data_IF_634742491392
#
_entry.id   IF_634742491392
#
_cell.length_a   1.000
_cell.length_b   1.000
_cell.length_c   1.000
_cell.angle_alpha   90.00
_cell.angle_beta   90.00
_cell.angle_gamma   90.00
#
_symmetry.space_group_name_H-M   'P 1'
#
loop_
_entity.id
_entity.type
_entity.pdbx_description
1 polymer ?
#
# COMPACT_ATOMS: atom_id res chain seq x y z
N UNK A 1 -24.59 7.60 8.28
CA UNK A 1 -24.42 8.56 7.36
C UNK A 1 -24.60 10.06 7.54
N UNK A 2 -25.71 10.93 7.97
CA UNK A 2 -25.66 11.99 8.20
C UNK A 2 -23.99 12.88 9.24
N UNK A 3 -23.55 11.89 10.16
CA UNK A 3 -22.46 12.46 10.72
C UNK A 3 -20.93 12.64 10.11
N UNK A 4 -21.25 11.67 8.83
CA UNK A 4 -19.91 11.81 8.05
C UNK A 4 -19.61 12.47 7.25
N UNK A 5 -18.63 13.13 6.67
CA UNK A 5 -17.77 14.16 5.28
C UNK A 5 -18.86 14.25 4.29
N UNK A 6 -18.73 12.70 3.90
CA UNK A 6 -20.17 12.72 2.88
C UNK A 6 -21.35 12.17 2.99
N UNK A 7 -22.13 12.19 3.44
CA UNK A 7 -23.40 12.10 3.80
C UNK A 7 -24.30 11.34 1.93
N UNK A 8 -24.23 12.01 1.17
CA UNK A 8 -25.15 11.28 -0.04
C UNK A 8 -24.24 9.95 -0.50
N UNK A 9 -22.98 9.59 -0.65
CA UNK A 9 -22.64 8.32 -1.40
C UNK A 9 -22.86 7.55 -0.51
N UNK A 10 -22.84 8.01 0.87
CA UNK A 10 -23.32 6.85 1.47
C UNK A 10 -24.91 6.23 1.79
N UNK A 11 -25.64 7.25 2.27
CA UNK A 11 -26.94 7.01 2.23
C UNK A 11 -27.59 6.31 0.44
N UNK A 12 -26.90 7.12 -0.59
CA UNK A 12 -27.12 6.27 -1.98
C UNK A 12 -26.63 4.83 -1.81
N UNK A 13 -25.50 4.74 -1.19
CA UNK A 13 -25.38 2.95 -1.14
C UNK A 13 -26.47 2.01 -0.34
N UNK A 14 -26.78 3.07 0.73
CA UNK A 14 -27.71 1.70 1.25
C UNK A 14 -29.20 1.88 1.24
N UNK A 15 -29.02 3.21 0.73
CA UNK A 15 -31.07 2.96 -0.27
C UNK A 15 -30.66 2.05 -1.05
N UNK A 16 -30.11 1.88 -1.92
CA UNK A 16 -30.10 0.95 -3.83
C UNK A 16 -29.61 -0.16 -3.08
N UNK A 17 -29.11 -0.73 -1.83
CA UNK A 17 -28.89 -2.07 -1.59
C UNK A 17 -29.62 -2.53 -0.92
N UNK A 18 -30.69 -3.59 -1.18
CA UNK A 18 -31.78 -3.50 -0.07
C UNK A 18 -31.68 -5.07 0.27
N UNK A 19 -31.12 -4.96 1.86
CA UNK A 19 -30.87 -6.22 2.38
C UNK A 19 -30.09 -5.53 3.83
N UNK A 20 -30.05 -4.88 3.90
CA UNK A 20 -28.92 -4.55 5.11
C UNK A 20 -29.62 -4.30 6.92
N UNK A 21 -29.31 -4.80 7.80
CA UNK A 21 -29.97 -4.74 8.66
C UNK A 21 -29.19 -3.20 9.40
N UNK A 22 -30.04 -2.51 10.02
CA UNK A 22 -29.75 -1.55 10.19
C UNK A 22 -28.84 -1.54 11.76
N UNK A 23 -27.45 -0.64 11.88
CA UNK A 23 -26.33 -0.83 12.63
C UNK A 23 -26.78 -0.94 14.14
N UNK A 24 -26.70 -1.94 15.20
CA UNK A 24 -27.05 -0.74 16.28
C UNK A 24 -25.41 -0.45 17.30
N UNK A 25 -24.21 -0.43 16.62
CA UNK A 25 -22.99 0.01 17.54
C UNK A 25 -22.52 0.92 16.32
N UNK A 26 -21.86 1.78 16.21
CA UNK A 26 -20.98 2.56 15.27
C UNK A 26 -19.81 1.22 14.33
N UNK A 27 -19.55 0.32 15.63
CA UNK A 27 -18.02 -0.75 14.53
C UNK A 27 -19.34 -1.50 13.81
N UNK A 28 -20.47 -1.96 14.23
CA UNK A 28 -20.87 -2.42 12.90
C UNK A 28 -21.38 -1.86 11.70
N UNK A 29 -21.74 -0.18 12.47
CA UNK A 29 -21.60 0.63 11.08
C UNK A 29 -20.71 0.96 9.96
N UNK A 30 -19.26 0.95 10.91
CA UNK A 30 -17.84 0.76 10.20
C UNK A 30 -17.63 -0.11 9.15
N UNK A 31 -18.33 -1.49 9.84
CA UNK A 31 -18.09 -2.81 8.96
C UNK A 31 -18.56 -2.78 7.63
N UNK A 32 -20.30 -2.34 7.94
CA UNK A 32 -20.69 -2.07 6.58
C UNK A 32 -20.36 -0.94 5.66
N UNK A 33 -19.90 -0.06 5.95
CA UNK A 33 -19.45 1.22 5.58
C UNK A 33 -17.89 0.82 4.56
N UNK A 34 -17.28 0.11 5.46
CA UNK A 34 -15.94 -0.66 4.18
C UNK A 34 -16.19 -1.75 3.59
N UNK A 35 -17.43 -2.27 3.30
CA UNK A 35 -17.79 -3.36 2.52
C UNK A 35 -18.39 -2.35 1.47
N UNK A 36 -19.00 -1.24 1.63
CA UNK A 36 -20.03 -0.28 0.46
C UNK A 36 -18.21 0.52 -0.47
N UNK A 37 -17.28 0.53 0.48
CA UNK A 37 -15.97 1.31 -0.24
C UNK A 37 -15.59 0.08 -0.56
N UNK A 38 -15.58 -1.22 -0.42
CA UNK A 38 -14.85 -1.99 -1.25
C UNK A 38 -16.05 -2.46 -2.67
N UNK A 39 -17.07 -2.95 -2.70
CA UNK A 39 -17.96 -3.01 -3.78
C UNK A 39 -17.42 -1.88 -4.90
N UNK A 40 -17.34 -0.49 -4.15
CA UNK A 40 -17.37 0.33 -5.45
C UNK A 40 -15.68 0.03 -5.98
N UNK A 41 -14.91 -0.08 -4.98
CA UNK A 41 -13.53 -0.55 -5.59
C UNK A 41 -12.88 -1.45 -6.28
N UNK A 42 -13.92 -2.29 -6.42
CA UNK A 42 -14.27 -3.64 -6.97
C UNK A 42 -14.72 -3.12 -8.33
N UNK A 43 -15.94 -2.31 -7.89
CA UNK A 43 -16.65 -1.54 -9.76
C UNK A 43 -15.72 -0.78 -10.46
N UNK A 44 -15.25 0.30 -9.51
CA UNK A 44 -13.84 0.97 -10.24
C UNK A 44 -12.74 0.05 -10.94
N UNK A 45 -12.25 -0.91 -10.37
CA UNK A 45 -11.38 -1.47 -10.58
C UNK A 45 -11.85 -2.09 -12.11
N UNK A 46 -12.78 -2.98 -12.17
CA UNK A 46 -13.24 -3.57 -13.15
C UNK A 46 -13.63 -3.08 -14.54
N UNK A 47 -14.14 -1.86 -14.04
CA UNK A 47 -14.12 -0.45 -15.00
C UNK A 47 -13.17 -0.34 -15.90
N UNK A 48 -11.98 0.34 -15.24
CA UNK A 48 -10.91 0.11 -15.97
C UNK A 48 -10.36 -1.00 -16.38
N UNK A 49 -10.01 -1.84 -16.10
CA UNK A 49 -9.88 -2.99 -16.35
C UNK A 49 -10.41 -3.36 -18.23
N UNK A 50 -11.49 -2.58 -18.05
CA UNK A 50 -12.48 -3.27 -18.97
C UNK A 50 -12.03 -2.38 -20.21
N UNK A 51 -11.97 -0.67 -19.48
CA UNK A 51 -11.75 -0.23 -20.46
C UNK A 51 -9.89 0.15 -21.14
N UNK A 52 -9.30 -0.86 -20.78
CA UNK A 52 -8.01 -0.89 -20.97
C UNK A 52 -7.62 -1.35 -22.76
N UNK A 53 -9.14 -2.31 -23.20
CA UNK A 53 -9.32 -2.66 -24.10
C UNK A 53 -9.40 -1.72 -25.01
N UNK A 54 -9.75 -1.11 -25.15
CA UNK A 54 -10.10 0.64 -25.81
C UNK A 54 -9.22 1.56 -26.48
N UNK A 55 -7.72 1.22 -25.55
CA UNK A 55 -7.10 2.64 -25.76
C UNK A 55 -5.84 2.15 -26.04
N UNK A 56 -5.24 2.47 -27.47
CA UNK A 56 -3.72 1.99 -27.94
C UNK A 56 -2.60 3.09 -28.19
N UNK A 57 -3.16 4.45 -27.26
CA UNK A 57 -2.16 5.26 -26.63
C UNK A 57 -1.25 5.04 -25.71
N UNK A 58 -0.40 5.08 -25.41
CA UNK A 58 0.80 4.93 -24.71
C UNK A 58 0.85 5.44 -23.23
N UNK A 59 0.34 6.25 -23.21
CA UNK A 59 0.32 7.74 -22.10
C UNK A 59 -0.94 7.00 -21.89
N UNK A 60 -2.16 6.97 -22.23
CA UNK A 60 -3.07 6.38 -21.70
C UNK A 60 -3.27 4.97 -20.98
N UNK A 61 -2.29 3.93 -22.11
CA UNK A 61 -2.25 2.73 -21.26
C UNK A 61 -1.43 2.72 -20.01
N UNK A 62 -0.19 3.71 -19.77
CA UNK A 62 0.64 3.54 -18.63
C UNK A 62 -0.05 4.57 -17.43
N UNK A 63 -0.96 4.98 -17.55
CA UNK A 63 -1.85 5.77 -16.52
C UNK A 63 -2.95 4.88 -16.34
N UNK A 64 -3.70 3.81 -16.94
CA UNK A 64 -4.35 2.90 -16.91
C UNK A 64 -3.94 1.81 -15.89
N UNK A 65 -2.25 1.00 -16.43
CA UNK A 65 -1.83 0.29 -15.70
C UNK A 65 -1.46 0.91 -14.16
N UNK A 66 -1.11 2.06 -13.76
CA UNK A 66 -1.02 2.47 -12.77
C UNK A 66 -2.48 2.32 -11.70
N UNK A 67 -3.30 2.88 -12.43
CA UNK A 67 -4.79 3.00 -12.02
C UNK A 67 -5.35 1.41 -11.37
N UNK A 68 -5.33 0.54 -12.48
CA UNK A 68 -5.42 -1.04 -12.19
C UNK A 68 -4.91 -1.11 -10.98
N UNK A 69 -3.48 -1.28 -10.65
CA UNK A 69 -2.60 -1.84 -9.68
C UNK A 69 -3.21 -0.98 -8.13
N UNK A 70 -3.46 0.38 -8.60
CA UNK A 70 -3.73 0.91 -7.55
C UNK A 70 -5.17 0.97 -7.18
N UNK A 71 -5.58 0.42 -7.79
CA UNK A 71 -7.24 -0.43 -7.29
C UNK A 71 -7.22 -1.67 -6.79
N UNK A 72 -6.28 -2.23 -7.30
CA UNK A 72 -5.95 -3.65 -6.73
C UNK A 72 -5.58 -3.61 -5.20
N UNK A 73 -4.96 -3.00 -5.02
CA UNK A 73 -4.29 -2.66 -4.13
C UNK A 73 -5.50 -1.94 -2.97
N UNK A 74 -6.08 -0.94 -3.53
CA UNK A 74 -6.75 -0.35 -2.71
C UNK A 74 -7.70 -1.42 -2.23
N UNK A 75 -8.43 -2.42 -3.19
CA UNK A 75 -9.21 -4.09 -2.69
C UNK A 75 -8.38 -4.67 -1.51
N UNK A 76 -7.30 -4.75 -1.68
CA UNK A 76 -6.37 -5.36 -0.88
C UNK A 76 -6.31 -4.95 0.52
N UNK A 77 -6.37 -3.59 0.70
CA UNK A 77 -6.39 -2.96 1.62
C UNK A 77 -7.61 -2.95 2.57
N UNK A 78 -8.75 -2.41 1.86
CA UNK A 78 -10.28 -3.05 2.37
C UNK A 78 -10.90 -4.10 2.96
N UNK A 79 -10.20 -4.93 2.49
CA UNK A 79 -10.12 -6.78 2.45
C UNK A 79 -9.15 -6.93 3.55
N UNK A 80 -8.55 -6.19 3.66
CA UNK A 80 -7.73 -6.25 5.48
C UNK A 80 -8.00 -5.39 6.08
N UNK A 81 -9.00 -4.44 5.92
CA UNK A 81 -9.48 -3.68 6.80
C UNK A 81 -10.92 -4.72 7.65
N UNK A 82 -11.40 -5.50 6.48
CA UNK A 82 -12.66 -6.14 7.09
C UNK A 82 -12.53 -7.72 7.80
N UNK A 83 -11.07 -8.18 7.87
CA UNK A 83 -10.49 -8.96 8.27
C UNK A 83 -10.15 -8.76 9.47
N UNK A 84 -9.09 -7.36 9.42
CA UNK A 84 -8.86 -6.65 10.77
C UNK A 84 -9.85 -6.32 12.32
N UNK A 85 -11.07 -6.14 11.51
CA UNK A 85 -12.16 -5.87 12.54
C UNK A 85 -12.77 -6.63 13.00
N UNK A 86 -13.40 -7.02 13.90
CA UNK A 86 -13.49 -7.98 14.85
C UNK A 86 -15.15 -8.62 14.14
N UNK A 87 -15.10 -9.91 13.99
CA UNK A 87 -16.49 -10.75 13.53
C UNK A 87 -17.26 -10.36 13.85
N UNK A 88 -18.60 -10.56 13.59
CA UNK A 88 -20.10 -10.53 14.36
C UNK A 88 -20.22 -11.37 15.71
N UNK A 89 -19.17 -12.24 15.80
CA UNK A 89 -18.99 -13.44 17.15
C UNK A 89 -17.55 -13.54 17.55
N UNK A 90 -16.74 -13.47 18.60
CA UNK A 90 -16.36 -13.68 19.29
C UNK A 90 -15.05 -14.16 19.21
N UNK A 91 -14.18 -13.84 17.87
CA UNK A 91 -12.72 -14.19 17.40
C UNK A 91 -11.89 -12.85 18.51
N UNK A 92 -10.68 -13.03 18.60
CA UNK A 92 -9.80 -12.22 19.24
C UNK A 92 -9.52 -11.06 17.71
N UNK A 93 -9.62 -9.83 18.16
CA UNK A 93 -9.36 -8.87 17.28
C UNK A 93 -7.87 -9.27 17.11
N UNK A 94 -7.49 -9.19 15.27
CA UNK A 94 -6.52 -9.83 15.06
C UNK A 94 -5.80 -8.22 14.59
N UNK A 95 -6.30 -6.90 14.58
CA UNK A 95 -5.57 -5.69 13.87
C UNK A 95 -6.05 -4.69 14.80
N UNK A 96 -5.70 -3.57 15.04
CA UNK A 96 -5.90 -2.47 16.08
C UNK A 96 -6.94 -1.66 15.17
N UNK A 97 -7.30 -0.20 15.82
CA UNK A 97 -8.46 0.55 15.18
C UNK A 97 -6.92 1.00 14.34
N UNK A 98 -5.98 1.29 14.77
CA UNK A 98 -5.30 1.95 14.45
C UNK A 98 -4.39 1.62 12.90
N UNK A 99 -4.70 0.40 13.12
CA UNK A 99 -4.38 -0.33 11.46
C UNK A 99 -4.81 -0.19 10.90
N UNK A 100 -6.60 -0.69 11.47
CA UNK A 100 -7.43 0.30 10.21
C UNK A 100 -7.08 1.35 10.00
N UNK A 101 -7.17 2.60 10.46
CA UNK A 101 -6.93 3.74 9.91
C UNK A 101 -5.73 3.71 8.89
N UNK A 102 -4.82 2.97 9.37
CA UNK A 102 -3.69 3.25 8.55
C UNK A 102 -4.04 2.64 6.75
N UNK A 103 -4.49 1.41 6.85
CA UNK A 103 -4.92 0.63 5.91
C UNK A 103 -5.91 1.68 4.77
N UNK A 104 -7.29 1.82 5.64
CA UNK A 104 -8.03 3.13 4.93
C UNK A 104 -7.18 4.50 4.41
N UNK A 105 -6.38 4.96 5.09
CA UNK A 105 -5.52 6.13 4.44
C UNK A 105 -4.66 5.26 3.07
N UNK A 106 -4.33 4.40 3.30
CA UNK A 106 -3.52 3.58 1.90
C UNK A 106 -4.30 3.52 1.15
N UNK A 107 -5.62 3.17 1.16
CA UNK A 107 -6.52 2.71 0.32
C UNK A 107 -6.89 4.64 -0.41
N UNK A 108 -7.61 5.48 0.53
CA UNK A 108 -7.58 6.51 -0.35
C UNK A 108 -6.12 7.33 -0.77
N UNK A 109 -5.13 6.83 -0.20
CA UNK A 109 -3.82 7.22 -0.89
C UNK A 109 -4.03 6.82 -2.58
N UNK A 110 -4.09 5.51 -2.90
CA UNK A 110 -4.25 4.63 -3.65
C UNK A 110 -5.07 5.19 -5.07
N UNK A 111 -6.44 5.62 -4.64
CA UNK A 111 -7.35 6.15 -5.32
C UNK A 111 -7.18 7.69 -5.86
N UNK A 112 -6.60 8.61 -4.77
CA UNK A 112 -5.99 9.58 -5.02
C UNK A 112 -4.56 10.09 -6.35
N UNK A 113 -3.68 9.26 -6.07
CA UNK A 113 -2.69 8.87 -6.72
C UNK A 113 -3.25 8.36 -8.10
N UNK A 114 -4.18 7.23 -8.54
CA UNK A 114 -4.43 7.26 -9.81
C UNK A 114 -5.14 8.82 -9.99
N UNK A 115 -5.96 9.56 -9.45
CA UNK A 115 -6.71 10.56 -10.24
C UNK A 115 -5.49 11.58 -10.58
N UNK A 116 -4.20 11.65 -9.58
CA UNK A 116 -3.41 12.50 -9.99
C UNK A 116 -2.42 12.24 -10.62
N UNK A 117 -2.24 10.93 -11.16
CA UNK A 117 -1.47 10.59 -12.10
C UNK A 117 -1.68 10.57 -13.70
N UNK A 118 -3.32 10.16 -13.48
CA UNK A 118 -3.63 11.23 -14.86
C UNK A 118 -3.90 12.58 -15.36
N UNK A 119 -4.26 13.09 -14.27
CA UNK A 119 -3.53 14.54 -14.16
C UNK A 119 -2.61 15.07 -15.08
N UNK A 120 -1.34 14.76 -13.90
CA UNK A 120 -0.10 14.88 -14.27
C UNK A 120 -0.15 14.40 -16.05
N UNK A 121 -0.15 13.51 -16.50
CA UNK A 121 -0.36 13.42 -17.71
C UNK A 121 -1.07 13.75 -18.31
N UNK A 122 -1.97 14.75 -18.34
CA UNK A 122 -2.86 15.48 -19.17
C UNK A 122 -3.84 14.73 -19.77
N UNK A 123 -4.43 13.71 -19.16
CA UNK A 123 -5.27 12.39 -19.74
C UNK A 123 -6.48 11.85 -18.68
N UNK A 124 -6.71 13.13 -17.71
CA UNK A 124 -7.90 13.33 -16.54
C UNK A 124 -9.15 12.49 -17.11
N UNK A 125 -9.55 12.97 -18.69
CA UNK A 125 -10.65 13.00 -18.99
C UNK A 125 -11.30 11.56 -19.56
N UNK A 126 -10.03 10.31 -19.15
CA UNK A 126 -10.89 8.96 -19.03
C UNK A 126 -10.74 8.19 -17.78
N UNK A 127 -9.80 8.77 -16.97
CA UNK A 127 -9.84 8.12 -15.85
C UNK A 127 -11.13 9.06 -14.83
N UNK A 128 -11.27 10.61 -14.79
CA UNK A 128 -11.67 10.79 -14.24
C UNK A 128 -13.54 10.32 -14.24
N UNK A 129 -14.35 10.15 -15.02
CA UNK A 129 -15.58 9.53 -15.11
C UNK A 129 -15.43 8.04 -13.86
N UNK A 130 -14.74 7.27 -14.34
CA UNK A 130 -14.36 6.03 -14.09
C UNK A 130 -14.34 6.06 -12.12
N UNK A 131 -13.27 6.59 -11.81
CA UNK A 131 -13.20 7.40 -11.08
C UNK A 131 -14.32 7.91 -9.83
N UNK A 132 -14.08 8.81 -10.30
CA UNK A 132 -15.51 9.89 -10.02
C UNK A 132 -16.89 9.51 -9.56
N UNK A 133 -17.62 8.67 -10.41
CA UNK A 133 -18.62 7.65 -10.27
C UNK A 133 -18.64 7.02 -9.45
N UNK A 134 -17.92 6.31 -8.97
CA UNK A 134 -17.62 4.99 -8.22
C UNK A 134 -18.31 5.68 -7.01
N UNK A 135 -17.55 7.08 -6.33
CA UNK A 135 -17.61 7.94 -5.36
C UNK A 135 -16.93 7.23 -4.21
N UNK A 136 -15.64 5.99 -4.83
CA UNK A 136 -15.11 5.68 -3.54
C UNK A 136 -14.29 6.26 -2.73
N UNK A 137 -13.59 7.62 -2.85
CA UNK A 137 -12.56 8.03 -2.33
C UNK A 137 -13.96 8.81 -1.27
N UNK A 138 -14.84 9.50 -1.36
CA UNK A 138 -15.84 9.69 -0.66
C UNK A 138 -15.82 8.84 0.40
N UNK A 139 -16.70 7.87 0.14
CA UNK A 139 -16.67 6.30 0.87
C UNK A 139 -15.71 5.81 1.83
N UNK A 140 -14.20 6.01 1.31
CA UNK A 140 -13.23 5.71 2.58
C UNK A 140 -13.24 6.66 2.77
N UNK A 141 -13.39 7.96 2.75
CA UNK A 141 -13.25 9.31 3.43
C UNK A 141 -14.66 8.90 4.97
N UNK A 142 -15.39 8.64 3.94
CA UNK A 142 -16.29 8.33 5.43
C UNK A 142 -16.20 7.04 6.23
N UNK A 143 -15.03 5.87 6.11
CA UNK A 143 -14.74 5.43 6.51
C UNK A 143 -13.55 6.08 7.47
N UNK A 144 -12.37 6.76 6.98
CA UNK A 144 -12.01 7.51 7.84
C UNK A 144 -12.12 8.00 9.22
N UNK A 145 -13.39 8.64 8.85
CA UNK A 145 -14.17 9.99 9.85
C UNK A 145 -14.87 8.77 11.12
N UNK A 146 -15.14 7.84 10.55
CA UNK A 146 -15.94 6.74 11.32
C UNK A 146 -15.19 5.89 12.39
N UNK A 147 -13.97 5.63 11.62
CA UNK A 147 -12.61 4.48 12.18
C UNK A 147 -11.85 5.56 12.95
N UNK A 148 -11.85 7.06 12.87
CA UNK A 148 -11.24 7.69 13.60
C UNK A 148 -12.41 8.38 15.34
N UNK A 149 -13.54 8.41 14.89
CA UNK A 149 -14.37 8.33 16.19
C UNK A 149 -13.83 6.98 16.98
N UNK A 150 -14.10 5.99 16.49
CA UNK A 150 -13.78 4.73 16.87
C UNK A 150 -12.25 4.70 17.67
N UNK A 151 -10.94 5.61 17.14
CA UNK A 151 -9.86 5.73 18.03
C UNK A 151 -9.95 6.60 18.81
N UNK A 152 -10.53 7.59 18.94
CA UNK A 152 -10.46 8.63 20.66
C UNK A 152 -11.29 7.89 21.34
N UNK A 153 -12.49 6.35 21.12
CA UNK A 153 -12.60 6.09 21.83
C UNK A 153 -12.00 4.65 23.31
N UNK A 154 -11.08 4.29 22.38
CA UNK A 154 -9.96 3.36 22.18
C UNK A 154 -8.60 3.71 23.21
N UNK A 155 -8.51 3.22 24.37
CA UNK A 155 -7.33 3.67 25.27
C UNK A 155 -6.46 2.84 24.65
N UNK A 156 -6.00 3.98 23.30
CA UNK A 156 -4.81 4.03 22.40
C UNK A 156 -3.20 4.14 23.26
N UNK A 157 -2.10 2.92 23.91
CA UNK A 157 -1.69 3.15 23.86
C UNK A 157 -0.66 3.77 22.34
N UNK A 158 -0.10 4.84 22.23
CA UNK A 158 0.44 5.60 21.13
C UNK A 158 1.88 4.67 21.23
N UNK A 159 2.09 3.82 20.29
CA UNK A 159 3.24 2.96 19.99
C UNK A 159 4.41 4.30 19.41
N UNK A 160 4.42 5.36 19.57
CA UNK A 160 5.55 6.57 19.51
C UNK A 160 6.31 6.61 21.00
N UNK A 161 6.16 5.36 21.72
CA UNK A 161 7.44 5.00 22.73
C UNK A 161 8.42 5.13 21.84
N UNK A 162 9.09 5.73 22.24
CA UNK A 162 10.73 5.15 21.95
C UNK A 162 11.15 4.47 22.83
N UNK A 163 12.01 3.36 22.98
CA UNK A 163 12.91 2.80 23.95
C UNK A 163 13.46 3.70 24.54
N UNK A 164 14.67 3.35 25.57
CA UNK A 164 15.62 3.94 26.22
C UNK A 164 16.80 4.11 25.29
N UNK A 165 16.82 3.26 24.16
CA UNK A 165 18.16 3.38 23.18
C UNK A 165 17.30 4.41 21.86
N UNK A 166 16.16 5.07 22.23
CA UNK A 166 16.08 5.97 21.01
C UNK A 166 15.09 4.86 19.72
N UNK A 167 15.03 3.78 19.87
CA UNK A 167 14.64 2.73 19.01
C UNK A 167 12.89 2.83 19.23
N UNK A 168 12.24 2.71 18.11
CA UNK A 168 10.65 2.55 17.87
C UNK A 168 9.91 1.63 18.71
N UNK A 169 9.42 1.22 19.74
CA UNK A 169 8.71 -0.02 20.56
C UNK A 169 7.97 -1.40 19.49
N UNK A 170 8.04 -0.93 18.16
CA UNK A 170 7.47 -1.77 17.42
C UNK A 170 9.02 -2.28 16.60
N UNK A 171 10.00 -2.24 16.66
CA UNK A 171 11.51 -2.40 16.46
C UNK A 171 11.81 -3.76 17.19
N UNK A 172 11.90 -4.85 16.64
CA UNK A 172 12.12 -6.10 17.84
C UNK A 172 13.74 -5.80 18.04
N UNK A 173 14.04 -6.51 19.30
CA UNK A 173 15.61 -6.38 19.58
C UNK A 173 16.33 -7.68 18.80
N UNK A 174 16.07 -7.90 18.07
CA UNK A 174 16.74 -8.52 17.27
C UNK A 174 16.97 -7.77 15.14
N UNK A 175 16.29 -6.91 15.36
CA UNK A 175 16.46 -6.10 14.14
C UNK A 175 17.02 -5.00 14.80
N UNK A 176 16.97 -4.70 16.02
CA UNK A 176 17.84 -3.43 16.53
C UNK A 176 19.19 -3.62 16.52
N UNK A 177 19.56 -5.27 16.65
CA UNK A 177 20.73 -5.90 16.48
C UNK A 177 21.65 -5.98 15.75
N UNK A 178 20.37 -6.03 14.70
CA UNK A 178 21.11 -5.88 13.19
C UNK A 178 21.46 -4.48 12.80
N UNK A 179 20.55 -3.92 12.84
CA UNK A 179 21.01 -2.29 12.38
C UNK A 179 21.92 -1.42 13.34
N UNK A 180 22.48 -2.24 14.54
CA UNK A 180 23.91 -1.90 15.27
C UNK A 180 25.00 -2.49 14.44
N UNK A 181 24.75 -3.66 13.23
CA UNK A 181 26.15 -3.98 13.33
C UNK A 181 26.98 -3.23 12.12
N UNK A 182 28.18 -3.27 13.17
CA UNK A 182 29.34 -2.51 11.98
C UNK A 182 29.82 -3.07 10.52
N UNK A 183 29.56 -4.25 10.89
CA UNK A 183 30.03 -4.56 9.64
C UNK A 183 28.96 -5.45 8.79
N UNK A 184 28.92 -5.07 7.73
CA UNK A 184 28.01 -5.38 6.75
C UNK A 184 28.66 -7.12 6.05
N UNK A 185 29.18 -7.26 6.68
CA UNK A 185 29.99 -9.00 6.62
C UNK A 185 29.38 -9.63 7.63
N UNK A 186 29.19 -9.25 8.80
CA UNK A 186 28.43 -9.86 10.17
C UNK A 186 26.53 -10.06 9.72
N UNK A 187 26.24 -9.78 8.90
CA UNK A 187 24.60 -9.70 7.98
C UNK A 187 24.97 -11.51 7.29
N UNK A 188 24.23 -12.42 7.97
CA UNK A 188 24.16 -13.18 7.02
C UNK A 188 22.85 -12.97 5.87
N UNK A 189 23.26 -13.01 5.01
CA UNK A 189 22.89 -12.52 3.60
C UNK A 189 21.66 -13.91 2.95
N UNK A 190 20.51 -13.09 2.71
CA UNK A 190 20.06 -14.67 1.92
C UNK A 190 20.08 -14.75 0.32
N UNK A 191 20.15 -13.35 -0.51
CA UNK A 191 20.61 -13.25 -1.64
C UNK A 191 22.05 -11.86 -1.39
N UNK A 192 22.83 -12.31 -2.41
CA UNK A 192 24.01 -11.23 -2.83
C UNK A 192 24.08 -10.02 -4.31
N UNK A 193 23.98 -9.33 -4.54
CA UNK A 193 23.37 -8.67 -5.95
C UNK A 193 25.22 -8.17 -5.99
N UNK A 194 25.50 -8.11 -7.01
CA UNK A 194 26.75 -7.95 -7.49
C UNK A 194 27.08 -7.40 -9.04
N UNK A 195 27.40 -6.27 -9.30
CA UNK A 195 27.28 -5.91 -10.75
C UNK A 195 29.01 -6.44 -11.17
N UNK A 196 29.36 -6.88 -10.65
CA UNK A 196 30.79 -7.20 -10.97
C UNK A 196 30.87 -8.78 -11.39
N UNK A 197 29.43 -10.03 -11.32
CA UNK A 197 29.02 -10.46 -10.98
C UNK A 197 29.65 -11.87 -9.96
N UNK A 198 30.24 -11.04 -9.15
CA UNK A 198 30.23 -11.66 -8.22
C UNK A 198 29.05 -12.24 -6.45
N UNK A 199 28.31 -12.19 -7.06
CA UNK A 199 26.97 -12.00 -6.44
C UNK A 199 26.11 -12.91 -7.16
N UNK A 200 24.55 -13.47 -6.56
CA UNK A 200 23.69 -14.43 -7.34
C UNK A 200 23.03 -13.25 -8.38
N UNK A 201 22.47 -12.48 -8.24
CA UNK A 201 21.80 -11.27 -9.17
C UNK A 201 23.13 -10.16 -9.80
N UNK A 202 22.76 -9.55 -10.65
CA UNK A 202 23.62 -8.42 -11.15
C UNK A 202 22.73 -7.13 -10.75
N UNK A 203 21.55 -7.46 -10.82
CA UNK A 203 20.11 -6.24 -10.38
C UNK A 203 19.54 -6.58 -9.02
N UNK A 204 19.22 -5.36 -8.37
CA UNK A 204 18.37 -5.33 -7.50
C UNK A 204 17.05 -6.09 -7.72
N UNK A 205 16.45 -5.12 -8.44
CA UNK A 205 15.34 -5.74 -8.94
C UNK A 205 15.34 -7.35 -8.59
N UNK A 206 15.61 -8.17 -9.62
CA UNK A 206 16.02 -9.43 -10.00
C UNK A 206 16.23 -10.21 -8.39
N UNK A 207 16.72 -9.83 -7.51
CA UNK A 207 16.77 -10.12 -6.22
C UNK A 207 15.47 -9.79 -5.29
N UNK A 208 14.94 -9.10 -5.73
CA UNK A 208 13.73 -8.58 -5.02
C UNK A 208 12.42 -9.53 -5.59
N UNK A 209 12.10 -9.77 -6.80
CA UNK A 209 11.09 -10.46 -7.14
C UNK A 209 11.66 -12.23 -7.50
N UNK A 210 12.62 -12.72 -6.83
CA UNK A 210 13.38 -13.55 -6.54
C UNK A 210 12.66 -14.17 -4.89
N UNK A 211 13.22 -12.68 -4.05
CA UNK A 211 12.21 -12.75 -2.38
C UNK A 211 11.35 -12.59 -2.67
N UNK A 212 9.96 -12.21 -3.35
CA UNK A 212 8.67 -11.93 -3.73
C UNK A 212 8.41 -13.82 -4.00
N UNK A 213 8.74 -14.23 -4.18
CA UNK A 213 8.24 -15.93 -4.76
C UNK A 213 8.51 -16.59 -3.50
N UNK A 214 8.97 -16.76 -2.78
CA UNK A 214 9.36 -16.61 -1.13
C UNK A 214 7.96 -16.77 -0.23
N UNK A 215 7.53 -18.12 0.10
CA UNK A 215 6.54 -18.33 1.55
C UNK A 215 7.21 -17.60 2.43
N UNK A 216 6.13 -16.08 2.43
CA UNK A 216 6.74 -15.05 3.80
C UNK A 216 6.67 -15.94 5.33
N UNK A 217 8.29 -16.11 5.73
CA UNK A 217 8.39 -16.68 6.93
C UNK A 217 8.52 -15.36 8.00
N UNK A 218 8.41 -15.55 9.38
CA UNK A 218 8.67 -14.62 9.92
C UNK A 218 10.46 -14.16 10.69
N UNK A 219 11.01 -15.02 9.56
CA UNK A 219 12.15 -13.99 9.24
C UNK A 219 12.58 -12.97 8.35
N UNK A 220 13.63 -11.96 8.69
CA UNK A 220 14.06 -10.98 7.80
C UNK A 220 14.65 -11.18 6.50
N UNK A 221 14.40 -11.43 5.27
CA UNK A 221 14.61 -11.78 4.21
C UNK A 221 16.36 -10.72 3.82
N UNK A 222 17.16 -10.79 4.00
CA UNK A 222 17.99 -10.08 3.80
C UNK A 222 18.95 -9.82 2.47
N UNK A 223 18.86 -8.89 1.25
CA UNK A 223 19.62 -8.93 0.24
C UNK A 223 20.83 -7.71 0.47
N UNK A 224 22.26 -8.37 0.23
CA UNK A 224 23.19 -7.78 0.21
C UNK A 224 23.77 -7.31 -1.05
N UNK A 225 23.56 -5.54 -1.35
CA UNK A 225 23.92 -5.21 -2.27
C UNK A 225 25.30 -4.59 -2.04
N UNK A 226 26.26 -5.58 -3.01
CA UNK A 226 27.65 -4.79 -3.09
C UNK A 226 27.54 -3.46 -3.16
N UNK A 227 28.83 -2.77 -3.18
CA UNK A 227 29.13 -1.44 -3.72
C UNK A 227 28.97 -1.35 -5.23
N UNK A 228 28.38 -0.28 -5.76
CA UNK A 228 28.51 -0.11 -7.28
C UNK A 228 27.41 1.16 -7.56
N UNK A 229 27.06 1.62 -8.66
CA UNK A 229 25.90 2.46 -9.20
C UNK A 229 24.75 1.70 -9.82
N UNK A 230 23.72 1.13 -9.05
CA UNK A 230 22.70 0.08 -10.00
C UNK A 230 21.86 1.08 -10.50
N UNK A 231 21.60 1.22 -11.58
CA UNK A 231 20.88 2.05 -12.59
C UNK A 231 19.28 1.28 -12.54
N UNK A 232 18.69 1.49 -11.74
CA UNK A 232 17.63 0.87 -12.33
C UNK A 232 16.15 1.27 -11.40
N UNK A 233 15.19 0.95 -11.35
CA UNK A 233 13.69 1.38 -10.43
C UNK A 233 13.23 0.18 -9.84
N UNK A 234 13.43 0.24 -8.62
CA UNK A 234 12.98 -0.62 -8.26
C UNK A 234 11.48 -0.87 -7.32
N UNK A 235 10.56 -2.08 -7.03
CA UNK A 235 9.87 -2.05 -6.73
C UNK A 235 9.42 -3.63 -5.54
N UNK A 236 9.13 -2.91 -4.37
CA UNK A 236 8.90 -3.88 -4.03
C UNK A 236 7.01 -4.25 -3.33
N UNK A 237 6.83 -5.05 -4.27
CA UNK A 237 5.07 -5.30 -4.22
C UNK A 237 4.67 -5.58 -2.17
N UNK A 238 2.89 -5.66 -2.42
CA UNK A 238 2.47 -5.71 -1.72
C UNK A 238 2.55 -7.08 -1.05
N UNK A 239 3.24 -8.28 -1.96
CA UNK A 239 3.09 -9.60 -1.19
C UNK A 239 4.27 -9.78 -0.83
N UNK A 240 5.37 -8.99 -0.81
CA UNK A 240 6.94 -9.48 -0.26
C UNK A 240 7.39 -8.52 0.68
N UNK A 241 6.78 -9.10 1.60
CA UNK A 241 6.72 -8.27 3.06
C UNK A 241 8.62 -8.86 3.81
N UNK A 242 8.83 -8.20 4.53
CA UNK A 242 10.42 -8.52 6.04
C UNK A 242 11.37 -8.47 4.90
N UNK A 243 11.16 -7.67 3.89
CA UNK A 243 12.73 -7.63 3.04
C UNK A 243 13.49 -6.58 4.05
N UNK A 244 14.93 -6.91 3.78
CA UNK A 244 16.02 -5.95 3.95
C UNK A 244 16.98 -5.93 3.52
N UNK A 245 16.89 -4.53 2.77
CA UNK A 245 18.54 -4.15 1.34
C UNK A 245 19.64 -3.88 2.33
N UNK A 246 20.83 -4.10 2.29
CA UNK A 246 22.07 -3.45 3.38
C UNK A 246 23.03 -3.85 2.13
N UNK A 247 23.66 -2.36 1.83
CA UNK A 247 24.95 -1.78 1.16
C UNK A 247 26.14 -1.85 1.66
N UNK A 248 27.16 -1.81 1.13
CA UNK A 248 28.87 -2.04 1.74
C UNK A 248 28.86 -0.09 2.55
N UNK A 249 27.45 0.56 2.03
CA UNK A 249 27.72 1.68 2.41
C UNK A 249 27.35 3.44 1.77
N UNK A 250 27.05 4.10 2.67
CA UNK A 250 26.14 5.04 2.11
C UNK A 250 26.80 5.76 0.71
N UNK A 251 28.16 6.00 0.87
CA UNK A 251 28.54 6.33 -0.55
C UNK A 251 29.14 5.54 -1.84
N UNK A 252 28.90 4.44 -1.16
CA UNK A 252 29.34 2.63 -1.94
C UNK A 252 28.68 2.12 -3.01
N UNK A 253 27.52 1.88 -2.10
CA UNK A 253 25.82 1.22 -2.83
C UNK A 253 25.10 2.36 -3.09
N UNK A 254 24.59 2.62 -4.54
CA UNK A 254 23.50 3.78 -4.58
C UNK A 254 23.10 2.95 -6.08
N UNK A 255 21.72 3.67 -5.57
CA UNK A 255 20.35 3.08 -6.64
C UNK A 255 20.11 4.55 -7.37
N UNK A 256 19.65 4.29 -8.16
CA UNK A 256 19.41 5.58 -8.95
C UNK A 256 18.66 5.69 -10.24
N UNK A 257 17.34 6.11 -10.04
CA UNK A 257 16.61 6.06 -11.27
C UNK A 257 16.33 7.95 -12.26
N UNK A 258 16.23 7.26 -13.55
CA UNK A 258 16.13 8.38 -14.44
C UNK A 258 14.61 8.69 -14.73
N UNK A 259 13.20 8.24 -14.36
CA UNK A 259 12.14 8.52 -15.05
C UNK A 259 11.12 9.78 -14.44
N UNK A 260 10.22 9.81 -15.69
CA UNK A 260 10.15 11.46 -15.12
C UNK A 260 8.70 11.51 -16.30
N UNK A 261 7.83 12.37 -16.14
CA UNK A 261 6.78 12.62 -17.04
C UNK A 261 6.97 12.46 -18.14
N UNK A 262 8.25 13.66 -18.06
CA UNK A 262 8.62 14.07 -19.52
C UNK A 262 9.29 13.07 -20.20
N UNK A 263 9.60 12.20 -19.68
CA UNK A 263 10.02 10.67 -20.35
C UNK A 263 9.01 9.54 -20.66
N UNK A 264 8.22 9.97 -20.38
CA UNK A 264 7.07 9.30 -20.63
C UNK A 264 6.75 8.05 -19.24
N UNK A 265 6.89 8.42 -18.11
CA UNK A 265 7.06 7.78 -16.94
C UNK A 265 5.58 8.57 -15.73
N UNK A 266 4.43 7.77 -15.86
CA UNK A 266 3.88 8.54 -14.76
C UNK A 266 4.54 8.89 -13.46
N UNK A 267 4.06 9.86 -12.81
CA UNK A 267 4.04 10.35 -11.23
C UNK A 267 4.69 9.13 -10.45
N UNK A 268 4.11 8.29 -10.23
CA UNK A 268 3.87 7.05 -9.71
C UNK A 268 4.81 6.48 -9.89
N UNK A 269 5.13 5.91 -11.32
CA UNK A 269 6.15 4.71 -11.43
C UNK A 269 7.64 5.74 -11.94
N UNK A 270 7.78 6.91 -11.54
CA UNK A 270 8.74 7.65 -11.86
C UNK A 270 9.89 7.70 -10.75
N UNK A 271 9.26 6.87 -9.18
CA UNK A 271 10.29 6.74 -8.30
C UNK A 271 11.20 6.25 -8.34
N UNK A 272 12.29 6.13 -8.13
CA UNK A 272 13.68 5.14 -7.73
C UNK A 272 13.13 3.81 -7.02
N UNK A 273 12.70 3.81 -6.02
CA UNK A 273 12.21 3.26 -4.90
C UNK A 273 10.72 2.70 -4.96
N UNK A 274 10.34 1.94 -4.99
CA UNK A 274 8.69 1.99 -4.75
C UNK A 274 8.75 1.25 -3.85
N UNK A 275 7.86 1.04 -2.72
CA UNK A 275 7.56 -0.17 -2.14
C UNK A 275 6.15 0.07 -1.32
N UNK A 276 5.58 -1.04 -1.89
CA UNK A 276 3.88 -1.49 -1.69
C UNK A 276 4.52 -2.12 -0.75
N UNK A 277 4.07 -1.47 0.91
CA UNK A 277 4.34 -2.59 2.04
C UNK A 277 3.16 -2.93 2.83
N UNK A 278 3.15 -4.24 3.16
CA UNK A 278 2.30 -4.55 4.21
C UNK A 278 2.76 -4.62 5.64
N UNK A 279 2.63 -3.09 6.58
CA UNK A 279 2.75 -3.30 8.02
C UNK A 279 2.35 -4.38 8.92
#
# INVERSE_FOLDING_TARGET
CDQTPYPDPCKCYFKNNNGFRLPTQLSEFRVMLVEAAMDRAISARDELTRSSRNYTDCQKQAVLTDCIGLYEDTVMQLTRTLQGLPPKTGARKRCTDFDAQTWLSTALTNTETCRRGSSDFNVSDFITPIVSNTKISHLITDCLAVNGALLTTGNNRTTTAADRNGFPTWVSSKERRLLQLQSVRAVQANLVVAKDGSGQFSTVQAAIDVAGRRKVTSGRFVIYVKRGIYQENINVRLNNDNIMLVGDGMRSTIITGGRSVKGGYTTYNSATAGIEGLH
#
